data_IF_804042194880
#
_entry.id   IF_804042194880
#
_cell.length_a   1.000
_cell.length_b   1.000
_cell.length_c   1.000
_cell.angle_alpha   90.00
_cell.angle_beta   90.00
_cell.angle_gamma   90.00
#
_symmetry.space_group_name_H-M   'P 1'
#
loop_
_entity.id
_entity.type
_entity.pdbx_description
1 polymer ?
#
# COMPACT_ATOMS: atom_id res chain seq x y z
N UNK A 1 0.92 -7.51 21.80
CA UNK A 1 0.60 -6.34 21.86
C UNK A 1 -0.37 -6.05 21.02
N UNK A 2 -1.86 -5.94 21.89
CA UNK A 2 -3.19 -5.43 21.49
C UNK A 2 -3.09 -4.20 20.75
N UNK A 3 -2.77 -4.09 19.52
CA UNK A 3 -2.87 -2.43 19.11
C UNK A 3 -3.91 -2.41 18.48
N UNK A 4 -5.09 -1.70 19.11
CA UNK A 4 -6.55 -1.70 18.80
C UNK A 4 -6.54 -0.09 17.66
N UNK A 5 -6.50 -0.04 16.48
CA UNK A 5 -6.82 0.86 15.60
C UNK A 5 -8.12 1.16 15.71
N UNK A 6 -8.44 2.51 16.13
CA UNK A 6 -9.79 3.54 16.30
C UNK A 6 -10.92 3.64 15.30
N UNK A 7 -11.92 3.92 15.50
CA UNK A 7 -12.74 4.45 14.35
C UNK A 7 -12.33 5.57 14.41
N UNK A 8 -12.30 6.38 15.37
CA UNK A 8 -12.21 8.03 15.60
C UNK A 8 -10.81 8.45 14.97
N UNK A 9 -9.83 7.57 14.91
CA UNK A 9 -8.37 7.99 14.38
C UNK A 9 -8.85 8.02 12.90
N UNK A 10 -9.44 6.61 11.91
CA UNK A 10 -9.70 6.48 10.95
C UNK A 10 -11.06 7.70 10.19
N UNK A 11 -12.17 8.52 11.11
CA UNK A 11 -12.53 9.41 10.54
C UNK A 11 -12.00 10.76 10.32
N UNK A 12 -10.81 11.36 11.62
CA UNK A 12 -9.91 12.56 11.12
C UNK A 12 -8.93 12.24 9.88
N UNK A 13 -8.39 10.55 9.95
CA UNK A 13 -8.13 10.60 8.37
C UNK A 13 -9.32 10.92 7.07
N UNK A 14 -9.68 10.29 7.47
CA UNK A 14 -11.24 10.47 6.48
C UNK A 14 -11.56 12.42 5.86
N UNK A 15 -11.47 12.90 7.41
CA UNK A 15 -12.07 14.50 6.94
C UNK A 15 -10.35 15.25 6.75
N UNK A 16 -9.69 14.90 7.05
CA UNK A 16 -8.36 15.94 6.85
C UNK A 16 -8.03 15.19 5.33
N UNK A 17 -8.32 14.22 4.94
CA UNK A 17 -7.89 14.15 2.80
C UNK A 17 -9.00 14.96 2.44
N UNK A 18 -10.50 14.61 2.94
CA UNK A 18 -11.32 15.66 2.87
C UNK A 18 -11.29 16.88 2.49
N UNK A 19 -10.54 17.56 3.69
CA UNK A 19 -10.65 19.28 3.71
C UNK A 19 -9.02 19.38 3.20
N UNK A 20 -7.65 18.44 2.75
CA UNK A 20 -6.93 19.13 2.43
C UNK A 20 -6.56 19.76 0.96
N UNK A 21 -6.70 21.44 1.44
CA UNK A 21 -5.95 22.24 0.42
C UNK A 21 -5.53 22.12 -1.17
N UNK A 22 -5.16 20.81 -1.53
CA UNK A 22 -4.77 20.10 -2.22
C UNK A 22 -4.83 19.71 -4.00
N UNK A 23 -6.47 20.94 -4.31
CA UNK A 23 -7.28 20.66 -5.32
C UNK A 23 -8.82 19.95 -4.90
N UNK A 24 -9.22 19.72 -5.58
CA UNK A 24 -10.65 19.64 -5.71
C UNK A 24 -11.42 18.34 -5.25
N UNK A 25 -11.40 17.59 -4.30
CA UNK A 25 -12.13 16.58 -4.05
C UNK A 25 -11.94 15.06 -4.50
N UNK A 26 -11.14 14.66 -3.37
CA UNK A 26 -11.12 13.56 -3.48
C UNK A 26 -12.09 12.90 -2.72
N UNK A 27 -13.41 12.23 -3.52
CA UNK A 27 -14.71 11.08 -2.51
C UNK A 27 -14.26 10.21 -2.05
N UNK A 28 -14.59 9.82 -1.23
CA UNK A 28 -14.15 8.37 -0.63
C UNK A 28 -16.12 7.75 -0.56
N UNK A 29 -15.89 6.26 -1.46
CA UNK A 29 -17.15 5.18 -1.34
C UNK A 29 -16.65 4.27 -0.42
N UNK A 30 -17.86 3.98 0.03
CA UNK A 30 -17.91 2.61 0.68
C UNK A 30 -18.58 2.19 0.12
N UNK A 31 -18.01 0.96 -0.31
CA UNK A 31 -18.97 -0.06 -1.40
C UNK A 31 -18.96 -1.63 -0.83
N UNK A 32 -19.92 -2.11 -1.21
CA UNK A 32 -20.69 -3.16 -0.75
C UNK A 32 -19.35 -4.41 -1.57
N UNK A 33 -19.59 -5.54 -1.34
CA UNK A 33 -18.23 -6.70 -1.75
C UNK A 33 -19.06 -6.88 -3.60
N UNK A 34 -20.41 -6.76 -3.56
CA UNK A 34 -21.64 -6.71 -5.15
C UNK A 34 -21.07 -5.78 -5.66
N UNK A 35 -20.84 -4.73 -5.11
CA UNK A 35 -20.44 -3.21 -5.78
C UNK A 35 -19.11 -3.45 -6.29
N UNK A 36 -18.04 -3.99 -5.59
CA UNK A 36 -16.56 -4.18 -5.74
C UNK A 36 -16.81 -5.31 -7.10
N UNK A 37 -17.25 -6.69 -7.36
CA UNK A 37 -17.40 -7.43 -8.17
C UNK A 37 -17.92 -6.99 -9.50
N UNK A 38 -18.66 -6.16 -9.32
CA UNK A 38 -20.01 -5.61 -10.62
C UNK A 38 -18.50 -4.44 -11.32
N UNK A 39 -17.83 -4.04 -10.37
CA UNK A 39 -16.34 -3.13 -11.29
C UNK A 39 -15.06 -4.24 -11.24
N UNK A 40 -14.61 -5.27 -10.61
CA UNK A 40 -14.28 -6.38 -11.12
C UNK A 40 -14.40 -6.81 -12.61
N UNK A 41 -15.71 -7.29 -12.69
CA UNK A 41 -15.83 -7.71 -13.91
C UNK A 41 -16.19 -7.01 -14.85
N UNK A 42 -16.48 -6.23 -14.79
CA UNK A 42 -16.80 -4.72 -15.79
C UNK A 42 -15.13 -4.69 -16.36
N UNK A 43 -14.40 -4.33 -16.16
CA UNK A 43 -12.83 -4.04 -16.33
C UNK A 43 -11.89 -5.66 -16.09
N UNK A 44 -12.37 -6.24 -16.35
CA UNK A 44 -11.51 -7.74 -16.41
C UNK A 44 -10.41 -8.20 -15.36
N UNK A 45 -10.48 -7.41 -14.48
CA UNK A 45 -9.67 -7.11 -13.26
C UNK A 45 -10.01 -7.96 -11.96
N UNK A 46 -9.44 -9.43 -11.55
CA UNK A 46 -9.19 -9.48 -10.07
C UNK A 46 -8.24 -8.85 -9.21
N UNK A 47 -9.96 -8.18 -8.49
CA UNK A 47 -9.15 -7.28 -7.27
C UNK A 47 -9.69 -8.34 -6.18
N UNK A 48 -8.88 -7.89 -5.20
CA UNK A 48 -9.04 -8.28 -3.69
C UNK A 48 -9.81 -7.18 -3.27
N UNK A 49 -10.67 -6.45 -3.82
CA UNK A 49 -11.46 -5.28 -2.78
C UNK A 49 -10.85 -3.77 -2.79
N UNK A 50 -10.21 -3.33 -3.52
CA UNK A 50 -9.17 -2.00 -3.17
C UNK A 50 -9.42 -1.35 -5.00
N UNK A 51 -9.93 -0.41 -4.74
CA UNK A 51 -10.05 0.29 -6.16
C UNK A 51 -9.21 1.87 -5.77
N UNK A 52 -8.19 2.47 -6.65
CA UNK A 52 -7.81 3.54 -7.22
C UNK A 52 -8.16 3.32 -8.83
N UNK A 53 -8.73 4.67 -9.05
CA UNK A 53 -8.64 5.27 -10.55
C UNK A 53 -7.75 6.56 -10.99
N UNK A 54 -6.56 5.74 -11.53
CA UNK A 54 -4.96 6.81 -11.43
C UNK A 54 -4.96 6.77 -13.47
N UNK A 55 -5.87 6.68 -14.22
CA UNK A 55 -5.67 6.63 -15.89
C UNK A 55 -6.34 7.64 -16.56
N UNK A 56 -5.90 8.13 -18.04
CA UNK A 56 -6.18 8.25 -18.62
C UNK A 56 -6.65 7.52 -19.75
N UNK A 57 -7.36 6.78 -19.94
CA UNK A 57 -7.32 6.10 -21.19
C UNK A 57 -7.61 4.44 -20.98
N UNK A 58 -8.50 3.81 -19.40
CA UNK A 58 -8.73 3.13 -19.57
C UNK A 58 -9.78 2.79 -18.23
N UNK A 59 -10.73 3.21 -18.54
CA UNK A 59 -12.38 3.19 -18.42
C UNK A 59 -12.69 2.24 -16.75
N UNK A 60 -13.50 3.11 -15.60
CA UNK A 60 -14.62 2.68 -14.58
C UNK A 60 -15.28 4.06 -15.13
N UNK A 61 -16.52 4.29 -15.29
CA UNK A 61 -16.89 5.41 -15.77
C UNK A 61 -18.02 4.69 -14.06
N UNK A 62 -17.92 5.42 -13.03
CA UNK A 62 -19.11 6.51 -12.38
C UNK A 62 -18.56 7.84 -12.69
N UNK A 63 -19.76 8.63 -13.68
CA UNK A 63 -19.31 9.91 -14.45
C UNK A 63 -18.40 10.73 -13.65
N UNK A 64 -17.67 10.88 -14.51
CA UNK A 64 -16.56 12.46 -14.17
C UNK A 64 -17.98 13.20 -14.33
N UNK A 65 -18.96 13.54 -12.84
CA UNK A 65 -19.02 14.83 -12.31
C UNK A 65 -18.30 15.55 -11.85
N UNK A 66 -17.43 16.29 -12.60
CA UNK A 66 -17.02 18.08 -12.12
C UNK A 66 -15.23 17.18 -12.03
N UNK A 67 -14.50 16.55 -12.92
CA UNK A 67 -13.12 16.59 -12.37
C UNK A 67 -12.69 16.18 -11.06
N UNK A 68 -13.42 15.11 -10.05
CA UNK A 68 -13.32 14.71 -8.83
C UNK A 68 -12.21 13.25 -8.66
N UNK A 69 -11.43 12.96 -8.02
CA UNK A 69 -10.71 11.80 -7.77
C UNK A 69 -11.72 10.99 -7.10
N UNK A 70 -12.04 9.55 -7.11
CA UNK A 70 -12.85 8.96 -5.97
C UNK A 70 -12.40 7.29 -5.50
N UNK A 71 -11.82 7.15 -4.39
CA UNK A 71 -11.17 6.61 -3.67
C UNK A 71 -12.56 5.49 -3.46
N UNK A 72 -12.88 4.23 -3.77
CA UNK A 72 -13.63 3.07 -2.86
C UNK A 72 -12.61 2.09 -1.96
N UNK A 73 -13.61 1.62 -1.08
CA UNK A 73 -13.52 1.53 0.12
C UNK A 73 -13.76 0.30 0.53
N UNK A 74 -13.72 -0.99 0.67
CA UNK A 74 -15.06 -2.13 0.87
C UNK A 74 -14.97 -1.57 2.80
N UNK A 75 -16.45 -1.89 2.52
CA UNK A 75 -17.10 -1.80 3.81
C UNK A 75 -17.15 -2.38 4.98
N UNK A 76 -16.42 -3.51 4.69
CA UNK A 76 -15.97 -4.74 5.86
C UNK A 76 -14.52 -5.24 6.23
N UNK A 77 -13.46 -3.91 5.79
CA UNK A 77 -12.23 -4.03 6.46
C UNK A 77 -12.66 -3.71 7.85
N UNK A 78 -11.27 -4.39 7.91
CA UNK A 78 -11.35 -3.86 9.63
C UNK A 78 -10.28 -2.56 10.12
N UNK A 79 -10.72 -1.65 10.52
CA UNK A 79 -9.97 -0.03 10.62
C UNK A 79 -8.90 0.31 10.31
N UNK A 80 -7.88 -0.83 10.58
CA UNK A 80 -5.87 -0.51 10.26
C UNK A 80 -6.33 -1.16 8.88
N UNK A 81 -6.92 -1.87 8.21
CA UNK A 81 -6.96 -2.04 6.82
C UNK A 81 -7.47 -0.97 5.93
N UNK A 82 -8.42 -0.43 6.37
CA UNK A 82 -9.24 0.73 5.66
C UNK A 82 -8.13 1.97 5.60
N UNK A 83 -7.73 1.83 6.72
CA UNK A 83 -6.44 3.21 6.93
C UNK A 83 -5.24 3.30 5.98
N UNK A 84 -4.94 2.01 5.77
CA UNK A 84 -4.00 1.74 5.00
C UNK A 84 -4.38 1.91 3.72
N UNK A 85 -5.51 1.13 3.08
CA UNK A 85 -6.30 1.24 2.06
C UNK A 85 -6.29 2.77 1.41
N UNK A 86 -6.34 3.73 2.50
CA UNK A 86 -7.09 4.91 2.00
C UNK A 86 -5.68 5.96 2.02
N UNK A 87 -4.83 5.24 2.87
CA UNK A 87 -3.54 6.44 2.83
C UNK A 87 -2.71 5.89 1.50
N UNK A 88 -2.74 4.93 1.13
CA UNK A 88 -2.50 3.31 -0.26
C UNK A 88 -3.15 3.98 -1.60
N UNK A 89 -4.21 4.78 -1.38
CA UNK A 89 -5.51 5.19 -2.83
C UNK A 89 -4.74 6.56 -2.56
N UNK A 90 -4.74 7.50 -1.65
CA UNK A 90 -4.57 9.01 -1.69
C UNK A 90 -3.10 9.24 -2.20
N UNK A 91 -2.43 8.31 -1.92
CA UNK A 91 -0.35 8.10 -2.15
C UNK A 91 -1.05 8.37 -3.63
N UNK A 92 -1.12 7.24 -4.26
CA UNK A 92 -1.94 7.37 -6.20
C UNK A 92 -2.40 8.05 -6.99
N UNK A 93 -3.70 8.84 -5.79
CA UNK A 93 -3.77 10.04 -5.71
C UNK A 93 -3.18 11.55 -6.47
N UNK A 94 -2.17 11.47 -5.13
CA UNK A 94 -1.13 12.39 -5.11
C UNK A 94 -0.40 12.11 -6.28
N UNK A 95 0.38 11.40 -6.50
CA UNK A 95 1.49 10.88 -7.51
C UNK A 95 0.33 11.48 -8.85
N UNK A 96 -0.88 11.39 -9.15
CA UNK A 96 -1.63 11.91 -10.16
C UNK A 96 -1.67 13.06 -10.04
N UNK A 97 -1.97 13.85 -9.27
CA UNK A 97 -2.25 15.10 -9.12
C UNK A 97 -0.29 16.07 -9.71
N UNK A 98 0.43 15.48 -8.56
CA UNK A 98 1.94 15.97 -9.26
C UNK A 98 2.61 15.83 -10.64
N UNK A 99 1.62 14.91 -11.05
CA UNK A 99 2.59 14.67 -12.58
C UNK A 99 3.92 14.11 -12.13
N UNK A 100 3.74 12.99 -11.47
CA UNK A 100 5.17 12.70 -11.62
C UNK A 100 5.93 12.01 -12.67
N UNK A 101 7.40 11.88 -12.54
CA UNK A 101 7.76 11.41 -13.42
C UNK A 101 7.47 10.25 -14.20
N UNK A 102 7.30 9.05 -12.74
CA UNK A 102 6.42 7.41 -12.74
C UNK A 102 5.44 7.38 -13.60
N UNK A 103 4.83 8.33 -14.11
CA UNK A 103 3.61 8.32 -14.82
C UNK A 103 3.31 8.31 -16.18
N UNK A 104 4.35 9.37 -16.62
CA UNK A 104 4.86 9.78 -18.02
C UNK A 104 5.97 8.39 -18.69
N UNK A 105 6.60 7.72 -17.71
CA UNK A 105 7.00 6.47 -18.31
C UNK A 105 6.44 5.30 -18.05
N UNK A 106 5.43 5.41 -18.14
CA UNK A 106 4.19 3.85 -17.57
C UNK A 106 4.39 2.95 -16.72
N UNK A 107 5.79 3.56 -15.88
CA UNK A 107 6.10 2.35 -15.19
C UNK A 107 5.24 2.67 -13.59
N UNK A 108 3.85 1.62 -13.86
CA UNK A 108 3.28 1.21 -12.66
C UNK A 108 3.78 0.68 -11.41
N UNK A 109 4.92 -0.05 -11.31
CA UNK A 109 5.97 -0.23 -10.16
C UNK A 109 6.49 1.56 -9.30
N UNK A 110 6.29 2.31 -10.08
CA UNK A 110 6.75 3.73 -10.08
C UNK A 110 5.74 4.55 -9.48
N UNK A 111 4.33 4.07 -9.75
CA UNK A 111 3.05 5.06 -9.05
C UNK A 111 3.19 4.05 -7.22
N UNK A 112 3.09 2.43 -7.55
CA UNK A 112 2.76 1.42 -6.10
C UNK A 112 4.31 2.03 -5.33
N UNK A 113 5.68 2.49 -5.90
CA UNK A 113 5.92 2.42 -4.90
C UNK A 113 5.96 4.40 -4.46
N UNK A 114 5.28 5.22 -4.57
CA UNK A 114 5.20 6.06 -4.49
C UNK A 114 4.00 6.40 -3.24
N UNK A 115 2.96 5.45 -3.64
CA UNK A 115 1.64 5.24 -2.96
C UNK A 115 1.72 4.55 -1.50
N UNK A 116 3.08 3.05 -1.72
CA UNK A 116 3.63 2.47 -0.45
C UNK A 116 4.18 3.94 0.51
N UNK A 117 5.23 3.92 -0.38
CA UNK A 117 6.53 4.99 0.20
C UNK A 117 5.49 6.24 1.38
N UNK A 118 4.69 6.99 0.45
CA UNK A 118 3.20 8.09 1.62
C UNK A 118 3.04 7.23 2.20
N UNK A 119 2.46 6.12 1.96
CA UNK A 119 1.48 5.57 2.93
C UNK A 119 2.46 4.98 4.65
N UNK A 120 3.53 4.60 4.28
CA UNK A 120 4.53 4.51 5.77
C UNK A 120 4.95 5.33 6.34
N UNK A 121 5.49 7.05 5.68
CA UNK A 121 5.49 8.12 5.84
C UNK A 121 4.27 8.47 6.84
N UNK A 122 3.37 8.77 6.44
CA UNK A 122 1.98 8.61 7.57
C UNK A 122 1.81 8.22 8.15
N UNK A 123 1.68 6.95 8.37
CA UNK A 123 1.75 5.81 9.71
C UNK A 123 2.80 6.28 10.55
N UNK A 124 4.07 6.00 10.21
CA UNK A 124 5.03 6.83 10.89
C UNK A 124 5.09 8.54 11.79
N UNK A 125 4.51 9.48 11.37
CA UNK A 125 4.57 10.31 11.73
C UNK A 125 3.03 10.83 12.54
N UNK A 126 2.53 9.72 12.21
CA UNK A 126 1.27 9.68 12.99
C UNK A 126 1.32 8.86 14.42
N UNK A 127 2.68 7.67 14.54
CA UNK A 127 2.55 6.63 15.10
C UNK A 127 1.57 6.02 15.10
N UNK A 128 0.85 5.56 13.81
CA UNK A 128 -0.16 4.53 14.11
C UNK A 128 0.20 3.01 13.89
N UNK A 129 1.27 2.61 14.81
CA UNK A 129 1.34 1.28 14.58
C UNK A 129 0.64 0.04 14.07
N UNK A 130 -0.59 0.11 14.62
CA UNK A 130 -1.24 -1.09 14.00
C UNK A 130 -1.35 -1.14 12.60
N UNK A 131 -1.73 0.13 11.68
CA UNK A 131 -1.88 0.09 9.99
C UNK A 131 -0.25 0.46 9.50
N UNK A 132 0.60 0.28 10.47
CA UNK A 132 2.01 0.37 9.78
C UNK A 132 2.55 -0.74 10.07
N UNK A 133 2.06 -1.95 11.04
CA UNK A 133 2.72 -2.80 10.96
C UNK A 133 2.02 -4.11 9.96
N UNK A 134 1.00 -3.58 9.75
CA UNK A 134 -0.18 -4.60 8.40
C UNK A 134 0.65 -3.95 7.11
N UNK A 135 0.83 -2.46 7.08
CA UNK A 135 1.13 -2.40 5.73
C UNK A 135 2.66 -2.93 5.40
N UNK A 136 3.63 -3.04 6.05
CA UNK A 136 5.17 -3.80 6.24
C UNK A 136 4.78 -5.11 5.80
N UNK A 137 3.91 -5.80 6.72
CA UNK A 137 3.30 -7.49 6.38
C UNK A 137 2.86 -7.18 4.62
N UNK A 138 2.28 -6.64 4.31
CA UNK A 138 1.75 -6.16 2.86
C UNK A 138 2.89 -6.25 1.86
N UNK A 139 3.86 -5.45 1.84
CA UNK A 139 5.11 -5.16 1.43
C UNK A 139 5.90 -6.58 1.36
N UNK A 140 6.03 -7.23 2.92
CA UNK A 140 6.67 -8.52 2.90
C UNK A 140 6.18 -9.60 2.30
N UNK A 141 4.62 -9.65 2.27
CA UNK A 141 3.81 -10.42 0.95
C UNK A 141 3.92 -10.27 -0.57
N UNK A 142 4.21 -9.10 -1.07
CA UNK A 142 4.36 -8.86 -2.57
C UNK A 142 5.77 -9.38 -2.96
N UNK A 143 6.72 -8.93 -2.27
CA UNK A 143 8.04 -9.86 -2.21
C UNK A 143 7.90 -11.03 -1.94
N UNK A 144 6.90 -11.57 -1.57
CA UNK A 144 6.90 -13.38 -1.24
C UNK A 144 6.54 -14.12 -2.90
N UNK A 145 5.84 -12.93 -3.83
CA UNK A 145 5.22 -13.44 -4.65
C UNK A 145 5.70 -13.21 -5.82
N UNK A 146 4.96 -13.92 -7.18
CA UNK A 146 5.80 -13.82 -8.96
C UNK A 146 6.23 -12.24 -8.87
N UNK A 147 6.77 -12.28 -10.02
CA UNK A 147 7.71 -11.49 -10.22
C UNK A 147 6.62 -10.43 -10.81
N UNK A 148 6.10 -9.42 -10.35
CA UNK A 148 5.29 -8.04 -10.68
C UNK A 148 5.56 -6.78 -10.75
N UNK A 149 4.78 -6.01 -11.08
CA UNK A 149 4.67 -4.45 -10.76
C UNK A 149 4.85 -4.58 -9.05
N UNK A 150 4.18 -5.06 -8.55
CA UNK A 150 4.00 -4.50 -6.65
C UNK A 150 5.50 -5.35 -5.92
N UNK A 151 5.87 -6.39 -6.36
CA UNK A 151 7.26 -7.00 -6.73
C UNK A 151 8.21 -6.25 -6.55
N UNK A 152 8.59 -5.75 -7.93
CA UNK A 152 9.47 -4.00 -7.83
C UNK A 152 9.38 -3.17 -6.92
N UNK A 153 8.11 -2.74 -6.99
CA UNK A 153 7.97 -1.45 -6.04
C UNK A 153 8.19 -1.81 -4.82
N UNK A 154 8.38 -3.06 -4.19
CA UNK A 154 8.56 -3.77 -2.72
C UNK A 154 9.85 -3.76 -2.64
N UNK A 155 10.61 -4.47 -3.83
CA UNK A 155 12.20 -4.42 -3.78
C UNK A 155 12.62 -3.00 -3.83
N UNK A 156 11.90 -1.74 -4.30
CA UNK A 156 13.10 -0.79 -4.01
C UNK A 156 12.18 -0.10 -2.57
N UNK A 157 10.92 -0.14 -2.66
CA UNK A 157 10.75 0.35 -0.80
C UNK A 157 11.85 -0.28 0.28
N UNK A 158 11.89 -1.03 0.44
CA UNK A 158 12.79 -1.97 1.38
C UNK A 158 13.89 -1.30 1.27
N UNK A 159 14.52 -0.89 0.42
CA UNK A 159 15.88 0.01 0.44
C UNK A 159 15.83 1.61 0.39
N UNK A 160 14.56 1.82 0.82
CA UNK A 160 14.53 3.09 0.93
C UNK A 160 14.78 3.70 2.65
N UNK A 161 15.43 4.79 2.80
CA UNK A 161 15.51 5.19 4.37
C UNK A 161 14.48 4.81 5.06
N UNK A 162 13.07 5.12 4.45
CA UNK A 162 11.83 5.41 5.23
C UNK A 162 11.65 3.76 5.90
N UNK A 163 11.67 2.73 5.20
CA UNK A 163 11.78 1.37 5.68
C UNK A 163 12.78 0.97 6.71
N UNK A 164 13.52 1.46 6.71
CA UNK A 164 14.42 0.99 8.21
C UNK A 164 13.85 1.91 9.33
N UNK A 165 13.42 3.09 8.95
CA UNK A 165 12.43 3.75 10.30
C UNK A 165 11.56 2.66 10.68
N UNK A 166 10.66 2.41 9.84
CA UNK A 166 9.80 1.32 10.44
C UNK A 166 10.36 0.09 10.89
N UNK A 167 11.57 -0.90 10.19
CA UNK A 167 12.18 -1.60 10.96
C UNK A 167 12.59 -1.59 12.53
N UNK A 168 13.23 -0.53 12.58
CA UNK A 168 13.58 0.14 13.83
C UNK A 168 12.46 -0.34 15.35
N UNK A 169 10.96 -0.30 14.73
CA UNK A 169 10.07 -0.17 15.44
C UNK A 169 9.24 -1.91 15.50
N UNK A 170 9.50 -2.50 14.32
CA UNK A 170 8.70 -3.34 14.11
C UNK A 170 9.39 -4.67 14.01
N UNK A 171 11.05 -4.71 13.62
CA UNK A 171 11.97 -5.60 12.85
C UNK A 171 11.83 -7.06 13.73
N UNK A 172 11.53 -6.81 14.73
CA UNK A 172 11.37 -8.27 15.31
C UNK A 172 10.58 -9.23 15.13
N UNK A 173 9.42 -8.37 15.29
CA UNK A 173 7.86 -8.53 14.98
C UNK A 173 7.75 -8.69 13.98
N UNK A 174 7.99 -8.22 12.77
CA UNK A 174 8.01 -8.66 11.21
C UNK A 174 8.83 -10.03 10.99
N UNK A 175 9.96 -10.11 11.63
CA UNK A 175 10.64 -11.42 11.45
C UNK A 175 10.11 -12.37 11.72
N UNK A 176 9.57 -12.52 12.83
CA UNK A 176 8.39 -13.68 13.53
C UNK A 176 7.49 -13.70 12.57
N UNK A 177 6.93 -12.60 12.32
CA UNK A 177 5.14 -12.82 11.65
C UNK A 177 5.98 -13.78 10.45
N UNK A 178 6.58 -13.28 9.23
CA UNK A 178 7.43 -13.72 8.33
C UNK A 178 7.69 -14.81 8.34
N UNK A 179 8.61 -15.52 9.56
CA UNK A 179 8.92 -17.22 9.70
C UNK A 179 8.14 -17.70 9.68
N UNK A 180 6.63 -17.15 10.42
CA UNK A 180 5.41 -18.01 10.96
C UNK A 180 4.72 -18.07 9.50
N UNK A 181 4.30 -17.32 8.61
CA UNK A 181 3.64 -17.56 7.37
C UNK A 181 4.19 -18.20 6.39
N UNK A 182 5.58 -18.04 6.30
CA UNK A 182 6.24 -18.45 5.17
C UNK A 182 7.17 -20.05 5.43
N UNK A 183 7.44 -20.15 6.60
CA UNK A 183 8.34 -21.54 6.93
C UNK A 183 9.67 -21.27 6.92
N UNK A 184 10.29 -20.66 7.17
CA UNK A 184 11.53 -20.86 7.74
C UNK A 184 12.80 -20.43 6.62
N UNK A 185 13.99 -20.08 7.03
CA UNK A 185 15.04 -19.86 5.99
C UNK A 185 14.95 -19.11 4.25
N UNK A 186 14.07 -19.55 3.75
CA UNK A 186 13.71 -18.84 2.25
C UNK A 186 13.46 -17.42 1.95
N UNK A 187 13.16 -17.20 3.02
CA UNK A 187 13.29 -15.27 2.90
C UNK A 187 13.96 -14.83 4.22
N UNK A 188 14.93 -15.10 4.30
CA UNK A 188 16.16 -14.46 4.27
C UNK A 188 16.62 -13.79 3.32
N UNK A 189 15.21 -13.02 2.59
CA UNK A 189 15.01 -12.36 1.23
C UNK A 189 16.80 -12.50 1.01
N UNK A 190 16.92 -12.30 -0.43
CA UNK A 190 18.59 -12.19 -0.78
C UNK A 190 18.77 -11.00 -0.68
N UNK A 191 17.68 -10.49 -1.48
CA UNK A 191 17.20 -8.90 -1.68
C UNK A 191 17.50 -7.97 -0.29
N UNK A 192 17.02 -8.57 0.87
CA UNK A 192 17.35 -7.50 2.21
C UNK A 192 18.50 -7.93 2.89
N UNK A 193 19.09 -8.86 2.40
CA UNK A 193 20.96 -9.18 3.21
C UNK A 193 21.88 -8.75 2.41
N UNK A 194 21.20 -8.85 0.15
CA UNK A 194 22.05 -7.84 -0.03
C UNK A 194 21.99 -6.42 0.01
N UNK A 195 20.58 -5.70 0.46
CA UNK A 195 20.65 -4.33 0.53
C UNK A 195 21.11 -4.03 2.13
N UNK A 196 21.35 -5.02 3.00
CA UNK A 196 21.93 -4.62 4.35
C UNK A 196 23.58 -5.04 4.52
N UNK A 197 24.09 -5.53 3.48
CA UNK A 197 25.44 -5.88 3.20
C UNK A 197 26.07 -7.24 3.46
N UNK A 198 25.19 -8.48 4.06
CA UNK A 198 25.70 -9.41 4.78
C UNK A 198 24.81 -10.47 4.39
N UNK A 199 25.63 -10.75 2.84
CA UNK A 199 26.01 -12.35 2.40
C UNK A 199 27.25 -12.46 1.65
N UNK A 200 27.88 -12.93 3.42
CA UNK A 200 29.25 -13.55 2.77
C UNK A 200 28.98 -14.54 3.14
N UNK A 201 28.48 -15.71 2.96
CA UNK A 201 28.60 -17.18 3.53
C UNK A 201 27.22 -17.77 4.22
N UNK A 202 26.11 -18.00 3.88
CA UNK A 202 25.03 -18.86 4.10
C UNK A 202 25.70 -20.01 3.29
N UNK A 203 25.71 -21.45 3.93
CA UNK A 203 25.91 -22.57 2.89
C UNK A 203 24.81 -22.96 2.75
N UNK A 204 24.34 -23.46 1.13
CA UNK A 204 23.02 -24.12 0.65
C UNK A 204 23.48 -25.07 1.09
N UNK A 205 22.11 -25.74 1.22
CA UNK A 205 21.95 -26.84 2.20
C UNK A 205 21.59 -27.90 0.89
N UNK A 206 22.31 -28.59 0.74
CA UNK A 206 21.98 -29.72 -0.59
C UNK A 206 21.65 -29.13 -1.95
#
# INVERSE_FOLDING_TARGET
MRLSFSKTKLYSLIYEIFSSDIGPGVNILYCSRWTLRRVDKAFNIETNGVYCSPRPGGDILFPKRKGRSTICIYKGLPNYVECNTLLHEYGHHLCFSRKCKCLRQRQRHGSEFHALKYTLKELLTRKWHSPLFHEMTLVCTYLSRSDNYLYHASRRLIRDPIWKKCEELFGDELRKWMYNQYGIAKYAMPEFAEAQGEFENIPLLD
#
